data_IF_792845807039
#
_entry.id   IF_792845807039
#
_cell.length_a   1.000
_cell.length_b   1.000
_cell.length_c   1.000
_cell.angle_alpha   90.00
_cell.angle_beta   90.00
_cell.angle_gamma   90.00
#
_symmetry.space_group_name_H-M   'P 1'
#
loop_
_entity.id
_entity.type
_entity.pdbx_description
1 polymer ?
#
# COMPACT_ATOMS: atom_id res chain seq x y z
N UNK A 1 -0.08 10.36 16.43
CA UNK A 1 -0.97 9.27 16.30
C UNK A 1 -2.16 8.10 17.16
N UNK A 2 -3.74 8.27 16.53
CA UNK A 2 -4.87 7.39 16.44
C UNK A 2 -4.56 6.14 17.57
N UNK A 3 -4.75 5.73 18.36
CA UNK A 3 -5.03 4.17 19.02
C UNK A 3 -6.10 4.00 19.22
N UNK A 4 -6.77 2.67 19.00
CA UNK A 4 -8.34 1.99 19.20
C UNK A 4 -7.61 0.65 20.34
N UNK A 5 -8.80 0.69 21.78
CA UNK A 5 -8.81 -0.58 22.21
C UNK A 5 -9.66 -1.94 22.05
N UNK A 6 -9.05 -2.84 21.13
CA UNK A 6 -10.27 -3.67 20.64
C UNK A 6 -11.30 -4.40 21.99
N UNK A 7 -10.83 -4.66 22.92
CA UNK A 7 -11.79 -5.03 24.39
C UNK A 7 -11.31 -4.46 25.63
N UNK A 8 -11.98 -2.53 25.44
CA UNK A 8 -11.98 -1.95 26.93
C UNK A 8 -12.77 -2.08 28.25
N UNK A 9 -13.65 -3.19 27.98
CA UNK A 9 -14.48 -3.84 29.52
C UNK A 9 -13.90 -4.78 29.69
N UNK A 10 -12.94 -5.49 29.18
CA UNK A 10 -12.26 -6.69 29.99
C UNK A 10 -11.66 -6.37 31.22
N UNK A 11 -11.89 -6.90 31.97
CA UNK A 11 -10.91 -6.82 33.38
C UNK A 11 -10.53 -7.29 33.11
N UNK A 12 -9.85 -8.69 32.57
CA UNK A 12 -9.06 -10.13 32.71
C UNK A 12 -7.98 -10.16 31.15
N UNK A 13 -8.39 -8.99 30.05
CA UNK A 13 -7.59 -8.99 29.32
C UNK A 13 -6.32 -7.93 29.55
N UNK A 14 -5.09 -8.13 29.01
CA UNK A 14 -4.08 -6.51 29.19
C UNK A 14 -4.61 -5.33 28.08
N UNK A 15 -4.86 -4.15 28.40
CA UNK A 15 -5.09 -3.10 27.45
C UNK A 15 -4.06 -3.27 26.41
N UNK A 16 -4.69 -3.84 25.34
CA UNK A 16 -3.98 -3.78 23.90
C UNK A 16 -4.15 -2.01 23.45
N UNK A 17 -3.70 -1.69 23.10
CA UNK A 17 -4.11 -0.36 21.75
C UNK A 17 -3.10 -0.86 21.05
N UNK A 18 -4.28 -0.85 20.07
CA UNK A 18 -3.87 -1.09 18.33
C UNK A 18 -3.87 0.34 17.58
N UNK A 19 -3.10 0.27 16.79
CA UNK A 19 -2.88 1.49 15.90
C UNK A 19 -3.99 1.34 14.89
N UNK A 20 -4.11 2.85 14.31
CA UNK A 20 -4.68 2.67 13.09
C UNK A 20 -3.46 2.84 11.94
N UNK A 21 -4.14 2.20 10.26
CA UNK A 21 -3.03 2.28 9.39
C UNK A 21 -2.55 3.53 9.35
N UNK A 22 -1.65 3.97 8.65
CA UNK A 22 -0.97 5.74 8.18
C UNK A 22 -1.83 5.86 7.16
N UNK A 23 -2.46 5.78 6.52
CA UNK A 23 -4.23 6.41 5.97
C UNK A 23 -5.49 6.66 6.78
N UNK A 24 -5.56 5.65 7.63
CA UNK A 24 -6.41 6.14 8.11
C UNK A 24 -6.23 7.22 9.36
N UNK A 25 -5.09 7.45 10.10
CA UNK A 25 -4.30 7.95 10.55
C UNK A 25 -4.41 9.48 9.58
N UNK A 26 -4.12 9.84 8.47
CA UNK A 26 -4.48 10.77 7.61
C UNK A 26 -5.53 10.97 7.58
N UNK A 27 -6.67 10.34 7.52
CA UNK A 27 -8.31 10.81 7.61
C UNK A 27 -8.54 11.45 8.84
N UNK A 28 -7.96 10.76 9.90
CA UNK A 28 -8.55 10.95 11.23
C UNK A 28 -8.22 12.38 11.83
N UNK A 29 -6.67 12.89 11.35
CA UNK A 29 -5.92 13.61 11.53
C UNK A 29 -6.82 15.41 10.48
N UNK A 30 -6.68 14.64 9.50
CA UNK A 30 -7.72 15.86 8.25
C UNK A 30 -9.14 16.58 8.86
N UNK A 31 -9.96 14.85 9.14
CA UNK A 31 -10.99 15.55 9.88
C UNK A 31 -11.07 16.47 11.33
N UNK A 32 -10.35 16.12 11.86
CA UNK A 32 -9.63 16.77 13.40
C UNK A 32 -9.29 17.99 13.00
N UNK A 33 -8.45 18.72 11.67
CA UNK A 33 -7.66 19.71 11.82
C UNK A 33 -8.87 20.52 11.02
N UNK A 34 -10.30 19.81 10.65
CA UNK A 34 -11.08 20.34 10.29
C UNK A 34 -11.82 20.38 10.90
N UNK A 35 -11.90 20.52 12.69
CA UNK A 35 -13.03 20.29 13.13
C UNK A 35 -14.16 19.59 13.34
N UNK A 36 -14.56 18.96 12.76
CA UNK A 36 -15.41 18.25 12.50
C UNK A 36 -15.55 17.42 13.99
N UNK A 37 -16.73 17.40 13.94
CA UNK A 37 -17.22 16.22 15.51
C UNK A 37 -17.04 14.81 15.50
N UNK A 38 -17.07 14.50 14.09
CA UNK A 38 -16.83 12.82 13.73
C UNK A 38 -16.33 12.36 12.72
N UNK A 39 -15.42 11.44 12.30
CA UNK A 39 -14.70 10.84 11.64
C UNK A 39 -14.88 9.44 10.77
N UNK A 40 -15.58 9.40 9.85
CA UNK A 40 -16.33 8.18 9.17
C UNK A 40 -14.76 7.34 8.46
N UNK A 41 -14.89 6.02 8.75
CA UNK A 41 -13.68 5.28 8.51
C UNK A 41 -14.31 4.12 7.55
N UNK A 42 -13.84 3.01 6.88
CA UNK A 42 -14.57 1.88 5.99
C UNK A 42 -15.50 1.21 7.22
N UNK A 43 -14.60 0.87 8.26
CA UNK A 43 -15.84 -0.46 9.22
C UNK A 43 -15.81 0.22 10.77
N UNK A 44 -15.81 1.44 10.42
CA UNK A 44 -16.13 2.21 11.71
C UNK A 44 -15.92 3.95 11.67
N UNK A 45 -16.74 4.59 12.88
CA UNK A 45 -16.72 6.12 12.53
C UNK A 45 -15.92 6.04 14.29
N UNK A 46 -15.47 6.93 14.44
CA UNK A 46 -15.23 7.72 15.57
C UNK A 46 -15.51 9.32 15.73
N UNK A 47 -16.26 9.00 16.81
CA UNK A 47 -16.43 10.02 17.70
C UNK A 47 -15.70 11.12 18.83
N UNK A 48 -15.32 12.17 18.40
CA UNK A 48 -14.41 12.65 18.74
C UNK A 48 -14.43 13.45 20.25
N UNK A 49 -15.45 13.85 20.27
CA UNK A 49 -16.03 14.52 21.81
C UNK A 49 -16.19 13.18 22.40
N UNK A 50 -16.47 12.12 22.31
CA UNK A 50 -16.71 11.04 23.53
C UNK A 50 -15.13 10.37 23.24
N UNK A 51 -14.56 10.20 22.71
CA UNK A 51 -13.26 9.69 22.08
C UNK A 51 -13.45 8.16 21.98
N UNK A 52 -14.66 7.48 21.11
CA UNK A 52 -15.34 6.79 21.05
C UNK A 52 -15.36 6.22 19.77
N UNK A 53 -14.90 5.09 19.00
CA UNK A 53 -15.22 4.40 17.68
C UNK A 53 -16.67 3.63 18.34
N UNK A 54 -17.15 3.26 16.83
CA UNK A 54 -18.39 2.53 17.08
C UNK A 54 -18.19 2.24 15.48
N UNK A 55 -18.62 0.74 15.61
CA UNK A 55 -18.75 0.17 14.47
C UNK A 55 -19.96 0.05 13.33
N UNK A 56 -19.77 0.41 12.23
CA UNK A 56 -20.43 1.33 10.86
C UNK A 56 -21.33 -0.21 10.53
N UNK A 57 -21.41 -1.14 11.08
CA UNK A 57 -22.42 -2.68 11.06
C UNK A 57 -23.04 -3.17 11.98
N UNK A 58 -22.36 -2.77 13.67
CA UNK A 58 -23.16 -2.96 14.87
C UNK A 58 -22.69 -1.86 15.81
N UNK A 59 -23.89 -0.87 16.34
CA UNK A 59 -24.18 0.40 16.76
C UNK A 59 -23.72 -0.28 18.41
N UNK A 60 -24.05 -1.45 18.93
CA UNK A 60 -23.37 -1.93 20.14
C UNK A 60 -22.03 -2.45 20.58
N UNK A 61 -21.01 -2.41 19.12
CA UNK A 61 -19.63 -2.25 19.23
C UNK A 61 -19.11 -1.18 19.34
N UNK A 62 -18.99 -0.77 20.20
CA UNK A 62 -17.83 0.41 20.62
C UNK A 62 -16.23 0.35 21.02
N UNK A 63 -15.33 0.52 20.91
CA UNK A 63 -14.27 0.89 21.54
C UNK A 63 -13.55 2.30 21.87
N UNK A 64 -13.42 2.30 22.72
CA UNK A 64 -12.46 4.12 23.00
C UNK A 64 -11.13 4.39 22.22
N UNK A 65 -11.07 5.39 21.86
CA UNK A 65 -10.09 5.52 20.86
C UNK A 65 -8.92 6.85 22.05
N UNK A 66 -8.13 6.88 21.62
CA UNK A 66 -6.67 7.87 22.34
C UNK A 66 -5.89 8.43 20.67
N UNK A 67 -5.83 9.95 21.29
CA UNK A 67 -4.70 10.55 20.42
C UNK A 67 -3.19 10.37 21.17
N UNK A 68 -2.34 9.73 20.83
CA UNK A 68 -1.04 9.38 21.41
C UNK A 68 -0.24 10.60 20.46
N UNK A 69 0.65 11.25 21.13
CA UNK A 69 1.45 11.84 20.78
C UNK A 69 3.07 11.63 20.69
N UNK A 70 3.23 10.62 19.47
CA UNK A 70 4.91 9.70 19.31
C UNK A 70 6.04 10.80 19.99
N UNK A 71 6.60 10.05 21.11
CA UNK A 71 8.36 10.68 20.90
C UNK A 71 9.28 10.25 19.80
N UNK A 72 10.05 10.69 19.88
CA UNK A 72 11.48 10.24 19.29
C UNK A 72 11.71 8.81 19.52
N UNK A 73 11.90 8.47 20.58
CA UNK A 73 12.28 6.85 20.74
C UNK A 73 10.58 5.76 20.65
N UNK A 74 10.05 6.50 20.11
CA UNK A 74 8.97 5.15 20.02
C UNK A 74 9.10 4.49 18.51
N UNK A 75 10.02 3.42 18.64
CA UNK A 75 10.25 2.36 17.38
C UNK A 75 9.36 1.66 17.57
N UNK A 76 8.17 1.95 16.24
CA UNK A 76 7.38 1.49 16.02
C UNK A 76 7.63 0.66 14.57
N UNK A 77 7.82 -0.62 14.62
CA UNK A 77 8.35 -1.47 13.60
C UNK A 77 6.91 -2.09 12.56
N UNK A 78 6.94 -1.42 11.58
CA UNK A 78 5.64 -1.92 11.06
C UNK A 78 5.55 -3.53 10.61
N UNK A 79 5.18 -4.20 11.66
CA UNK A 79 5.73 -5.63 11.32
C UNK A 79 4.77 -6.40 10.55
N UNK A 80 3.94 -5.46 9.93
CA UNK A 80 2.78 -6.10 8.36
C UNK A 80 3.83 -5.69 7.20
N UNK A 81 4.46 -4.64 6.91
CA UNK A 81 5.04 -4.45 6.03
C UNK A 81 6.22 -6.32 5.92
N UNK A 82 6.30 -6.99 7.09
CA UNK A 82 7.29 -7.91 6.79
C UNK A 82 6.58 -9.48 7.26
N UNK A 83 5.34 -9.03 7.31
CA UNK A 83 4.51 -10.48 7.09
C UNK A 83 3.40 -10.38 6.07
N UNK A 84 4.13 -11.25 4.94
CA UNK A 84 3.32 -11.98 4.11
C UNK A 84 3.26 -13.18 3.89
N UNK A 85 1.82 -13.76 3.85
CA UNK A 85 1.68 -15.35 3.28
C UNK A 85 1.01 -14.81 2.06
N UNK A 86 0.67 -15.89 0.86
CA UNK A 86 1.86 -16.64 0.79
C UNK A 86 3.33 -16.02 0.28
N UNK A 87 4.49 -16.71 0.53
CA UNK A 87 5.35 -16.56 -0.20
C UNK A 87 5.61 -17.34 -1.62
N UNK A 88 5.04 -17.06 -2.61
CA UNK A 88 4.91 -18.42 -3.29
C UNK A 88 6.27 -19.31 -3.44
N UNK A 89 6.36 -20.43 -3.21
CA UNK A 89 7.12 -21.43 -3.07
C UNK A 89 8.27 -21.49 -3.90
N UNK A 90 8.09 -21.26 -5.02
CA UNK A 90 8.96 -21.13 -6.14
C UNK A 90 9.72 -20.15 -6.79
N UNK A 91 9.46 -18.99 -6.51
CA UNK A 91 10.23 -17.83 -6.64
C UNK A 91 10.72 -16.59 -5.63
N UNK A 92 12.38 -17.27 -6.13
CA UNK A 92 12.96 -16.44 -5.26
C UNK A 92 13.01 -14.85 -5.90
N UNK A 93 12.72 -14.12 -4.78
CA UNK A 93 12.33 -12.47 -4.26
C UNK A 93 12.55 -11.91 -5.92
N UNK A 94 12.35 -11.59 -6.70
CA UNK A 94 12.18 -10.46 -7.74
C UNK A 94 13.48 -10.73 -8.99
N UNK A 95 14.34 -11.92 -8.53
CA UNK A 95 15.27 -11.55 -9.78
C UNK A 95 14.71 -12.59 -11.00
N UNK A 96 13.69 -12.61 -11.62
CA UNK A 96 13.61 -13.81 -12.70
C UNK A 96 12.94 -12.48 -14.14
N UNK A 97 13.17 -11.75 -14.02
CA UNK A 97 12.40 -10.39 -15.01
C UNK A 97 13.40 -9.42 -15.64
N UNK A 98 13.78 -9.88 -16.54
CA UNK A 98 14.57 -8.44 -17.30
C UNK A 98 14.36 -7.08 -16.95
N UNK A 99 14.76 -6.02 -17.64
CA UNK A 99 15.16 -4.78 -17.41
C UNK A 99 13.48 -3.67 -17.03
N UNK A 100 12.54 -4.68 -17.72
CA UNK A 100 11.20 -4.48 -17.57
C UNK A 100 10.29 -5.56 -17.14
N UNK A 101 9.29 -5.03 -16.14
CA UNK A 101 8.55 -6.22 -16.00
C UNK A 101 6.79 -6.94 -17.01
N UNK A 102 6.49 -8.19 -16.90
CA UNK A 102 5.86 -8.47 -18.46
C UNK A 102 4.69 -7.86 -17.88
N UNK A 103 4.36 -7.38 -16.63
CA UNK A 103 3.10 -6.49 -16.09
C UNK A 103 3.05 -5.14 -16.47
N UNK A 104 3.86 -4.27 -16.86
CA UNK A 104 4.25 -2.96 -17.25
C UNK A 104 4.20 -3.24 -18.93
N UNK A 105 4.52 -4.53 -19.49
CA UNK A 105 4.33 -4.64 -20.99
C UNK A 105 2.40 -4.36 -20.97
N UNK A 106 2.14 -5.55 -20.38
CA UNK A 106 1.04 -5.55 -20.60
C UNK A 106 -0.23 -4.13 -20.53
N UNK A 107 0.33 -3.34 -18.90
CA UNK A 107 -0.54 -2.15 -18.80
C UNK A 107 0.02 -1.39 -19.77
N UNK A 108 1.06 -1.25 -20.63
CA UNK A 108 1.26 -0.40 -21.78
C UNK A 108 0.06 -0.81 -22.96
N UNK A 109 0.24 -2.09 -23.48
CA UNK A 109 -0.95 -2.32 -24.28
C UNK A 109 -2.34 -2.25 -24.13
N UNK A 110 -2.93 -2.35 -22.79
CA UNK A 110 -3.73 -2.14 -22.37
C UNK A 110 -4.20 -0.66 -22.36
N UNK A 111 -3.22 0.50 -21.82
CA UNK A 111 -3.22 1.79 -21.91
C UNK A 111 -3.40 2.38 -23.89
N UNK A 112 -2.86 1.27 -24.97
CA UNK A 112 -2.85 1.60 -26.42
C UNK A 112 -1.45 2.27 -26.43
N UNK A 113 -0.54 2.19 -25.29
CA UNK A 113 0.58 3.58 -25.52
C UNK A 113 1.76 2.93 -26.19
N UNK A 114 2.37 3.49 -27.62
CA UNK A 114 4.39 3.39 -27.69
C UNK A 114 4.74 2.77 -26.86
N UNK A 115 5.89 2.20 -26.95
CA UNK A 115 7.06 2.25 -26.38
C UNK A 115 8.08 3.71 -25.89
N UNK A 116 7.51 4.50 -27.07
CA UNK A 116 8.70 6.30 -26.35
C UNK A 116 7.64 6.70 -25.77
N UNK A 117 5.78 6.90 -25.27
CA UNK A 117 5.40 7.04 -25.05
C UNK A 117 5.39 6.67 -23.31
N UNK A 118 6.31 6.77 -22.66
CA UNK A 118 6.46 6.67 -21.50
C UNK A 118 5.81 7.67 -20.61
N UNK A 119 5.60 8.08 -19.30
CA UNK A 119 4.83 8.99 -18.64
C UNK A 119 6.13 10.20 -18.25
N UNK A 120 7.24 9.96 -18.45
CA UNK A 120 8.46 10.70 -18.30
C UNK A 120 8.67 11.64 -19.69
N UNK A 121 8.97 10.69 -20.64
CA UNK A 121 8.57 11.05 -21.86
C UNK A 121 7.48 11.75 -22.26
N UNK A 122 6.65 12.03 -21.92
CA UNK A 122 5.48 12.54 -22.63
C UNK A 122 4.25 13.01 -21.47
N UNK A 123 4.29 14.61 -20.87
CA UNK A 123 3.73 14.83 -20.24
C UNK A 123 2.71 15.75 -19.87
N UNK A 124 2.03 15.03 -21.20
CA UNK A 124 0.09 15.50 -21.79
C UNK A 124 -0.51 14.13 -21.51
N UNK A 125 0.37 12.69 -21.07
CA UNK A 125 -0.27 11.71 -20.80
C UNK A 125 -0.93 11.86 -19.15
N UNK A 126 0.22 12.32 -18.64
CA UNK A 126 -0.04 12.66 -17.22
C UNK A 126 -1.12 12.20 -16.65
N UNK A 127 -2.20 13.32 -16.98
CA UNK A 127 -3.19 13.56 -16.27
C UNK A 127 -4.11 12.67 -16.21
N UNK A 128 -4.13 11.79 -17.76
CA UNK A 128 -5.23 11.01 -17.94
C UNK A 128 -5.04 9.66 -17.07
N UNK A 129 -3.21 9.52 -17.19
CA UNK A 129 -2.94 8.39 -16.27
C UNK A 129 -2.83 8.59 -14.50
N UNK A 130 -2.58 9.20 -14.23
CA UNK A 130 -3.47 10.11 -12.86
C UNK A 130 -4.80 9.72 -12.46
N UNK A 131 -5.81 10.14 -13.85
CA UNK A 131 -6.78 9.85 -13.66
C UNK A 131 -7.40 8.44 -13.70
N UNK A 132 -6.98 7.39 -14.71
CA UNK A 132 -6.85 6.23 -14.23
C UNK A 132 -5.97 5.31 -13.32
N UNK A 133 -5.30 5.56 -12.94
CA UNK A 133 -4.74 5.28 -11.30
C UNK A 133 -5.65 5.17 -10.30
N UNK A 134 -5.76 6.75 -10.01
CA UNK A 134 -7.50 7.41 -8.93
C UNK A 134 -8.59 6.08 -8.88
N UNK A 135 -8.89 6.24 -10.47
CA UNK A 135 -10.16 4.44 -10.62
C UNK A 135 -9.77 3.58 -9.68
N UNK A 136 -8.57 3.31 -10.71
CA UNK A 136 -8.30 2.07 -10.36
C UNK A 136 -8.04 1.66 -8.95
N UNK A 137 -7.68 2.69 -8.45
CA UNK A 137 -7.37 2.51 -6.38
C UNK A 137 -8.83 2.34 -6.41
N UNK A 138 -9.73 3.37 -6.34
CA UNK A 138 -11.25 3.18 -5.84
C UNK A 138 -11.57 1.87 -6.25
N UNK A 139 -11.42 1.65 -7.09
CA UNK A 139 -12.36 0.08 -7.83
C UNK A 139 -11.72 -1.37 -6.42
N UNK A 140 -10.33 -0.93 -6.57
CA UNK A 140 -9.66 -2.23 -5.99
C UNK A 140 -9.87 -2.03 -4.33
N UNK A 141 -10.31 -0.71 -4.00
CA UNK A 141 -10.56 -0.25 -2.41
C UNK A 141 -12.04 -1.10 -2.19
N UNK A 142 -13.21 -0.34 -3.20
CA UNK A 142 -14.42 -1.13 -2.81
C UNK A 142 -14.66 -2.79 -2.97
N UNK A 143 -14.04 -3.24 -4.17
CA UNK A 143 -13.90 -4.66 -3.71
C UNK A 143 -13.52 -5.72 -2.40
N UNK A 144 -12.52 -4.78 -1.69
CA UNK A 144 -12.21 -5.24 -0.41
C UNK A 144 -13.24 -4.55 0.43
N UNK A 145 -13.70 -3.65 0.57
CA UNK A 145 -14.58 -2.45 1.60
C UNK A 145 -13.73 -1.61 2.12
N UNK A 146 -12.29 -0.88 1.29
CA UNK A 146 -11.62 0.13 2.09
C UNK A 146 -12.00 1.25 1.12
N UNK A 147 -13.13 1.55 0.94
CA UNK A 147 -13.70 2.91 0.12
C UNK A 147 -12.76 4.02 0.47
N UNK A 148 -13.49 4.44 1.99
CA UNK A 148 -12.73 5.76 2.52
C UNK A 148 -11.26 5.65 2.47
N UNK A 149 -10.85 4.35 2.56
CA UNK A 149 -9.33 4.71 2.55
C UNK A 149 -8.66 4.87 1.29
N UNK A 150 -9.19 4.09 0.04
CA UNK A 150 -8.88 4.47 -1.63
C UNK A 150 -9.46 5.68 -2.15
N UNK A 151 -10.52 6.30 -1.66
CA UNK A 151 -10.70 7.93 -2.31
C UNK A 151 -9.62 8.59 -1.53
N UNK A 152 -9.60 8.61 -0.03
CA UNK A 152 -8.51 9.12 0.28
C UNK A 152 -6.92 8.93 -0.55
N UNK A 153 -6.47 8.04 -0.50
CA UNK A 153 -5.21 7.60 -1.39
C UNK A 153 -5.25 7.85 -2.98
N UNK A 154 -6.75 7.99 -3.86
CA UNK A 154 -6.85 8.87 -5.38
C UNK A 154 -6.76 9.77 -4.87
N UNK A 155 -7.39 10.62 -4.12
CA UNK A 155 -7.50 11.84 -3.60
C UNK A 155 -6.31 12.64 -3.63
N UNK A 156 -5.28 11.74 -2.96
CA UNK A 156 -4.15 13.05 -2.76
C UNK A 156 -3.05 12.57 -3.94
N UNK A 157 -3.48 11.21 -4.97
CA UNK A 157 -2.57 11.43 -6.23
C UNK A 157 -2.99 12.58 -7.32
N UNK A 158 -4.41 12.45 -7.43
CA UNK A 158 -5.00 13.52 -8.40
C UNK A 158 -4.79 15.22 -7.40
N UNK A 159 -4.55 15.36 -6.67
CA UNK A 159 -4.07 16.86 -6.47
C UNK A 159 -2.53 16.93 -6.63
N UNK A 160 -2.02 16.17 -7.70
CA UNK A 160 -0.34 16.42 -7.75
C UNK A 160 -0.71 15.98 -9.90
N UNK A 161 -1.51 15.77 -10.34
CA UNK A 161 -1.52 15.90 -11.44
C UNK A 161 -1.13 17.05 -12.29
N UNK A 162 -1.69 18.46 -12.43
CA UNK A 162 -0.74 19.31 -12.73
C UNK A 162 0.78 19.64 -12.14
N UNK A 163 1.56 19.10 -11.76
CA UNK A 163 2.49 19.57 -10.69
C UNK A 163 4.06 18.89 -11.65
N UNK A 164 3.62 17.85 -12.69
CA UNK A 164 4.60 17.13 -13.39
C UNK A 164 5.41 15.63 -12.84
N UNK A 165 5.62 14.97 -13.91
CA UNK A 165 5.99 13.57 -13.64
C UNK A 165 6.89 13.44 -11.97
N UNK A 166 7.86 14.56 -11.92
CA UNK A 166 8.67 14.34 -10.46
C UNK A 166 7.70 14.17 -9.43
N UNK A 167 6.53 15.00 -9.09
CA UNK A 167 5.78 15.17 -8.14
C UNK A 167 4.55 14.06 -8.03
N UNK A 168 4.57 13.38 -9.26
CA UNK A 168 3.12 11.98 -9.29
C UNK A 168 4.10 10.99 -9.37
N UNK A 169 4.96 11.27 -9.47
CA UNK A 169 6.31 9.83 -8.90
C UNK A 169 6.33 10.04 -7.47
N UNK A 170 6.70 11.27 -6.89
CA UNK A 170 7.23 10.97 -5.61
C UNK A 170 5.66 10.97 -4.27
N UNK A 171 4.47 10.89 -5.06
CA UNK A 171 3.22 10.58 -4.50
C UNK A 171 3.55 9.60 -4.90
N UNK A 172 3.58 8.79 -5.61
CA UNK A 172 3.03 7.33 -6.17
C UNK A 172 4.11 6.67 -5.03
N UNK A 173 5.10 6.68 -4.46
CA UNK A 173 6.33 6.37 -3.80
C UNK A 173 5.88 6.58 -2.57
N UNK A 174 5.15 7.46 -2.24
CA UNK A 174 4.49 7.98 -1.00
C UNK A 174 3.69 7.13 -0.57
N UNK A 175 2.94 7.26 -1.42
CA UNK A 175 1.21 6.12 -1.25
C UNK A 175 1.61 4.53 -1.23
N UNK A 176 2.61 4.06 -2.04
CA UNK A 176 3.26 2.63 -1.60
C UNK A 176 3.80 2.84 -0.75
N UNK A 177 4.64 3.27 -0.02
CA UNK A 177 5.04 3.62 1.36
C UNK A 177 4.40 3.43 2.39
N UNK A 178 3.04 3.69 2.67
CA UNK A 178 1.76 3.65 3.44
C UNK A 178 1.87 2.32 3.88
N UNK A 179 1.43 1.95 5.08
CA UNK A 179 0.55 1.09 5.53
C UNK A 179 -0.93 1.02 4.72
N UNK A 180 -0.92 0.27 3.80
CA UNK A 180 -2.37 0.96 2.83
C UNK A 180 -2.68 -0.96 2.43
N UNK A 181 -4.22 -0.91 2.59
CA UNK A 181 -4.69 -1.55 1.30
C UNK A 181 -3.42 -1.97 -0.32
N UNK A 182 -3.27 -0.64 -0.59
CA UNK A 182 -2.39 -0.39 -1.82
C UNK A 182 -0.95 -0.74 -1.86
N UNK A 183 -0.42 -0.72 -0.83
CA UNK A 183 0.43 -1.09 -0.55
C UNK A 183 0.63 -3.04 -0.47
N UNK A 184 -0.20 -3.76 0.03
CA UNK A 184 -0.54 -4.99 -0.01
C UNK A 184 -1.02 -6.04 -0.92
N UNK A 185 -1.86 -5.05 -1.90
CA UNK A 185 -2.35 -5.89 -3.00
C UNK A 185 -1.18 -5.70 -4.46
N UNK A 186 -0.12 -4.50 -4.26
CA UNK A 186 0.44 -4.39 -4.98
C UNK A 186 1.46 -5.72 -4.88
N UNK A 187 2.08 -5.66 -3.52
CA UNK A 187 2.87 -6.62 -2.97
C UNK A 187 2.96 -8.21 -3.86
N UNK A 188 1.29 -8.52 -2.90
CA UNK A 188 0.94 -9.71 -3.60
C UNK A 188 0.65 -9.90 -5.07
N UNK A 189 0.43 -9.05 -5.66
CA UNK A 189 0.23 -9.36 -7.57
C UNK A 189 1.50 -9.70 -7.91
N UNK A 190 2.59 -8.64 -7.19
CA UNK A 190 4.07 -8.48 -8.35
C UNK A 190 5.01 -9.74 -7.98
N UNK A 191 4.19 -10.44 -6.78
CA UNK A 191 4.25 -11.96 -6.15
C UNK A 191 4.27 -12.99 -7.46
N UNK A 192 3.02 -12.62 -8.16
CA UNK A 192 2.12 -13.32 -8.89
C UNK A 192 2.48 -13.29 -10.63
N UNK A 193 3.34 -12.32 -10.70
CA UNK A 193 4.38 -12.08 -11.78
C UNK A 193 5.04 -13.28 -12.33
N UNK A 194 4.77 -13.94 -13.84
CA UNK A 194 5.18 -14.79 -14.21
C UNK A 194 5.33 -16.14 -13.53
N UNK A 195 4.33 -16.63 -12.69
CA UNK A 195 4.13 -18.06 -12.53
C UNK A 195 2.81 -18.47 -13.13
N UNK A 196 3.02 -18.90 -13.66
CA UNK A 196 2.02 -19.81 -15.01
C UNK A 196 0.43 -20.25 -14.04
N UNK A 197 0.81 -20.69 -13.06
CA UNK A 197 -0.49 -20.73 -12.06
C UNK A 197 -1.30 -19.81 -12.22
N UNK A 198 -0.82 -18.30 -11.92
CA UNK A 198 -1.83 -17.37 -11.14
C UNK A 198 -1.28 -15.92 -12.07
N UNK A 199 -1.29 -16.61 -13.73
CA UNK A 199 -1.43 -15.64 -14.78
C UNK A 199 -2.94 -14.73 -15.01
N UNK A 200 -3.64 -15.83 -14.58
CA UNK A 200 -5.46 -14.67 -14.90
C UNK A 200 -5.74 -13.97 -13.55
N UNK A 201 -4.98 -14.40 -12.30
CA UNK A 201 -5.09 -13.06 -11.01
C UNK A 201 -4.61 -11.84 -11.63
N UNK A 202 -2.88 -11.93 -11.76
CA UNK A 202 -2.32 -10.57 -12.41
C UNK A 202 -2.91 -9.71 -13.58
N UNK A 203 -3.04 -10.64 -14.20
CA UNK A 203 -3.54 -9.96 -15.61
C UNK A 203 -5.21 -9.46 -15.26
N UNK A 204 -5.94 -10.11 -14.25
CA UNK A 204 -6.96 -9.02 -14.07
C UNK A 204 -6.86 -7.79 -13.32
N UNK A 205 -5.90 -7.54 -12.87
CA UNK A 205 -5.06 -6.60 -12.78
C UNK A 205 -4.55 -5.24 -13.06
N UNK A 206 -4.63 -5.26 -14.71
CA UNK A 206 -3.49 -4.60 -15.30
C UNK A 206 -4.81 -3.25 -15.57
N UNK A 207 -6.01 -3.73 -15.61
CA UNK A 207 -7.04 -2.60 -15.93
C UNK A 207 -6.73 -1.40 -15.08
N UNK A 208 -6.83 -2.48 -13.49
CA UNK A 208 -7.02 -1.00 -12.27
C UNK A 208 -5.72 -0.46 -11.67
N UNK A 209 -4.86 -1.58 -11.30
CA UNK A 209 -3.42 -1.37 -11.11
C UNK A 209 -2.54 -0.76 -11.98
N UNK A 210 -2.88 -1.25 -12.99
CA UNK A 210 -1.25 -0.70 -13.61
C UNK A 210 -1.18 0.25 -13.78
N UNK A 211 -2.09 1.40 -14.61
CA UNK A 211 -1.62 2.95 -14.53
C UNK A 211 -0.97 2.99 -13.26
N UNK A 212 -1.40 2.94 -11.97
CA UNK A 212 -0.64 3.22 -10.74
C UNK A 212 1.01 2.83 -10.82
N UNK A 213 1.13 1.44 -11.51
CA UNK A 213 2.09 0.79 -11.50
C UNK A 213 3.45 1.69 -12.33
N UNK A 214 2.24 2.06 -13.40
CA UNK A 214 3.01 2.65 -14.47
C UNK A 214 3.50 3.31 -14.29
N UNK A 215 3.00 4.67 -13.31
CA UNK A 215 3.74 6.10 -12.94
C UNK A 215 4.37 5.87 -11.99
N UNK A 216 4.61 4.32 -11.07
CA UNK A 216 5.77 4.07 -9.93
C UNK A 216 7.17 3.57 -10.84
N UNK A 217 6.75 3.16 -11.84
CA UNK A 217 7.94 2.05 -12.49
C UNK A 217 8.65 3.66 -13.54
N UNK A 218 8.05 4.23 -13.80
CA UNK A 218 8.91 5.16 -14.64
C UNK A 218 9.78 6.53 -13.64
N UNK A 219 10.58 5.48 -12.90
CA UNK A 219 11.40 6.92 -11.99
C UNK A 219 11.98 7.93 -13.09
N UNK A 220 11.66 9.23 -12.77
CA UNK A 220 12.33 10.71 -13.33
C UNK A 220 13.69 10.59 -12.75
N UNK A 221 13.67 10.28 -11.52
CA UNK A 221 14.71 11.13 -10.32
C UNK A 221 16.16 9.64 -10.52
N UNK A 222 16.38 9.03 -11.06
CA UNK A 222 16.74 7.31 -10.90
C UNK A 222 18.16 8.03 -11.80
N UNK A 223 19.22 9.10 -10.56
CA UNK A 223 20.46 9.65 -10.40
C UNK A 223 21.14 8.09 -10.32
N UNK A 224 22.24 7.35 -10.63
CA UNK A 224 23.21 6.61 -10.19
C UNK A 224 23.02 6.50 -8.78
N UNK A 225 22.26 5.32 -8.80
CA UNK A 225 22.33 4.42 -6.98
C UNK A 225 24.07 4.27 -6.86
N UNK A 226 24.13 4.64 -5.51
CA UNK A 226 25.27 4.49 -4.85
C UNK A 226 25.36 2.50 -5.02
N UNK A 227 25.96 1.73 -5.55
CA UNK A 227 26.05 0.20 -5.46
C UNK A 227 26.05 -0.66 -4.76
N UNK A 228 27.00 -0.04 -3.33
CA UNK A 228 27.55 -0.76 -2.16
C UNK A 228 26.71 0.13 -0.90
N UNK A 229 25.43 -0.81 -1.13
CA UNK A 229 24.58 -0.35 0.03
C UNK A 229 23.92 -1.51 0.45
N UNK A 230 23.91 -1.99 1.66
CA UNK A 230 23.43 -3.22 2.84
C UNK A 230 22.45 -3.06 3.09
N UNK A 231 21.43 -3.25 2.22
CA UNK A 231 19.82 -3.13 3.21
C UNK A 231 19.38 -4.20 3.37
N UNK A 232 18.73 -4.65 4.56
CA UNK A 232 18.36 -5.56 5.79
C UNK A 232 16.47 -5.24 5.22
N UNK A 233 16.11 -6.73 4.69
CA UNK A 233 14.90 -6.84 4.63
C UNK A 233 14.21 -8.19 5.64
N UNK A 234 13.53 -7.70 6.66
CA UNK A 234 11.88 -8.33 7.24
C UNK A 234 11.43 -9.38 6.70
N UNK A 235 11.37 -11.21 6.77
CA UNK A 235 10.48 -11.54 6.00
C UNK A 235 9.48 -12.83 7.43
N UNK A 236 8.81 -13.18 7.54
CA UNK A 236 8.45 -13.92 7.99
C UNK A 236 8.21 -15.18 7.66
N UNK A 237 9.43 -16.53 7.68
CA UNK A 237 9.28 -17.62 7.08
C UNK A 237 8.96 -18.51 7.36
N UNK A 238 8.22 -19.65 6.77
CA UNK A 238 7.97 -21.02 7.73
C UNK A 238 9.10 -21.78 7.87
N UNK A 239 9.19 -22.58 9.13
CA UNK A 239 10.63 -23.28 9.61
C UNK A 239 10.91 -24.36 8.45
N UNK A 240 9.71 -24.96 7.19
CA UNK A 240 10.56 -25.19 5.81
C UNK A 240 11.03 -24.50 5.06
N UNK A 241 10.60 -23.23 4.95
CA UNK A 241 11.35 -22.15 3.66
C UNK A 241 12.77 -21.40 4.71
N UNK A 242 13.06 -21.65 6.30
CA UNK A 242 13.87 -21.29 6.76
C UNK A 242 15.02 -22.05 6.17
N UNK A 243 14.39 -23.59 6.55
CA UNK A 243 15.65 -24.58 6.30
C UNK A 243 16.34 -24.59 4.90
N UNK A 244 15.62 -24.10 4.09
CA UNK A 244 15.25 -23.84 2.43
C UNK A 244 16.52 -23.09 2.06
N UNK A 245 16.61 -21.63 2.80
CA UNK A 245 17.16 -20.36 2.45
C UNK A 245 18.74 -20.42 3.16
N UNK A 246 18.76 -21.58 4.45
CA UNK A 246 19.59 -21.72 5.20
C UNK A 246 20.89 -22.90 3.89
N UNK A 247 19.80 -23.75 3.07
CA UNK A 247 20.63 -24.75 2.41
C UNK A 247 21.19 -23.66 1.38
N UNK A 248 20.36 -22.98 1.02
CA UNK A 248 20.99 -21.97 -0.17
C UNK A 248 22.38 -20.99 0.20
N UNK A 249 22.25 -20.92 1.27
CA UNK A 249 23.17 -19.94 1.85
C UNK A 249 24.48 -20.65 2.56
N UNK A 250 24.47 -21.69 2.74
CA UNK A 250 25.35 -23.19 2.64
C UNK A 250 26.24 -23.54 1.67
N UNK A 251 25.24 -23.41 0.28
CA UNK A 251 26.05 -24.09 -0.87
C UNK A 251 25.40 -22.88 -2.02
N UNK A 252 25.70 -21.93 -1.96
CA UNK A 252 25.64 -21.03 -3.25
C UNK A 252 26.49 -21.58 -4.42
N UNK A 253 25.45 -21.18 -5.54
CA UNK A 253 25.46 -22.07 -6.87
C UNK A 253 26.28 -20.76 -7.04
#
# INVERSE_FOLDING_TARGET
>A
MWQSNPNPWSKSEPVEWSHYSDVENLIIEEVLANKQPKCMLDGYCIDFKHKVQFSNADANKQRPVKRVVRNREDNHLRQELFMFDPIAPLHSLGSTYGWVSPFIVEVRIDLGLRREQLPFKSTDLIPMLVEKAAQGIIEEGRHIGKAYEAEKLANMLRVQQDKGIEEVWKCCAYLYSLESFLYKKLNEIMRFIGSEGYEHVWRSKVRTLGPFCLLLWDDPINKQMKTNMKLYRGVNLTDEQLATYERMAKFPG
#
